data_IF_971924387407
#
_entry.id   IF_971924387407
#
_cell.length_a   1.000
_cell.length_b   1.000
_cell.length_c   1.000
_cell.angle_alpha   90.00
_cell.angle_beta   90.00
_cell.angle_gamma   90.00
#
_symmetry.space_group_name_H-M   'P 1'
#
loop_
_entity.id
_entity.type
_entity.pdbx_description
1 polymer ?
#
# COMPACT_ATOMS: atom_id res chain seq x y z
N UNK A 1 -5.82 -38.96 -13.69
CA UNK A 1 -6.99 -38.27 -14.54
C UNK A 1 -6.38 -37.09 -13.66
N UNK A 2 -5.50 -36.34 -14.87
CA UNK A 2 -4.78 -35.24 -14.18
C UNK A 2 -5.47 -33.70 -14.89
N UNK A 3 -5.32 -33.36 -13.78
CA UNK A 3 -6.44 -31.65 -13.99
C UNK A 3 -5.26 -30.66 -12.93
N UNK A 4 -4.16 -30.03 -14.33
CA UNK A 4 -3.61 -29.17 -14.27
C UNK A 4 -4.68 -27.51 -13.95
N UNK A 5 -4.64 -26.72 -13.04
CA UNK A 5 -5.26 -25.63 -13.32
C UNK A 5 -3.84 -24.73 -13.72
N UNK A 6 -3.99 -23.84 -15.15
CA UNK A 6 -3.18 -23.14 -15.53
C UNK A 6 -3.78 -21.78 -14.47
N UNK A 7 -2.61 -21.05 -13.32
CA UNK A 7 -2.96 -19.68 -13.44
C UNK A 7 -2.70 -18.78 -14.57
N UNK A 8 -3.47 -18.05 -15.36
CA UNK A 8 -2.72 -17.02 -15.63
C UNK A 8 -2.19 -15.83 -15.10
N UNK A 9 -0.80 -15.59 -15.11
CA UNK A 9 -0.31 -14.85 -14.30
C UNK A 9 -0.13 -13.08 -15.24
N UNK A 10 -0.83 -12.25 -14.88
CA UNK A 10 -0.55 -11.45 -15.55
C UNK A 10 0.57 -10.76 -15.62
N UNK A 11 1.56 -10.56 -16.45
CA UNK A 11 2.85 -9.76 -16.41
C UNK A 11 2.57 -8.27 -16.55
N UNK A 12 2.82 -7.45 -15.62
CA UNK A 12 3.17 -5.80 -15.40
C UNK A 12 4.53 -5.80 -15.87
N UNK A 13 5.00 -5.41 -16.96
CA UNK A 13 6.63 -4.74 -16.87
C UNK A 13 7.14 -4.04 -16.00
N UNK A 14 7.95 -4.27 -15.52
CA UNK A 14 9.26 -3.75 -14.70
C UNK A 14 10.36 -3.98 -15.36
N UNK A 15 10.77 -2.32 -15.85
CA UNK A 15 12.37 -2.13 -16.43
C UNK A 15 12.97 -1.92 -15.17
N UNK A 16 14.12 -2.44 -15.03
CA UNK A 16 14.87 -2.54 -13.87
C UNK A 16 16.04 -1.60 -14.62
N UNK A 17 16.30 -0.58 -14.78
CA UNK A 17 17.75 0.09 -15.25
C UNK A 17 18.68 -0.39 -14.29
N UNK A 18 19.90 -1.17 -13.80
CA UNK A 18 21.01 -1.17 -12.75
C UNK A 18 22.00 -0.47 -13.51
N UNK A 19 22.29 0.58 -13.23
CA UNK A 19 23.95 1.28 -13.66
C UNK A 19 24.82 0.25 -12.46
N UNK A 20 26.02 -0.05 -13.53
CA UNK A 20 26.78 -0.89 -12.66
C UNK A 20 27.98 0.56 -12.18
N UNK A 21 28.20 -0.01 -11.29
CA UNK A 21 29.83 0.52 -10.78
C UNK A 21 30.73 0.60 -11.53
N UNK A 22 31.38 1.31 -12.07
CA UNK A 22 33.13 0.36 -11.98
C UNK A 22 33.93 1.62 -12.19
N UNK A 23 34.96 1.39 -11.38
CA UNK A 23 36.01 2.54 -10.79
C UNK A 23 36.90 2.64 -11.91
N UNK A 24 36.92 3.90 -12.85
CA UNK A 24 38.50 3.83 -13.48
C UNK A 24 38.38 4.95 -14.57
N UNK A 25 38.43 6.48 -14.30
CA UNK A 25 38.71 7.29 -14.66
C UNK A 25 40.22 7.47 -15.15
N UNK A 26 40.39 6.95 -16.64
CA UNK A 26 41.58 7.23 -17.23
C UNK A 26 41.18 7.97 -18.43
N UNK A 27 41.91 9.22 -18.64
CA UNK A 27 41.54 10.19 -19.58
C UNK A 27 42.12 9.67 -20.51
N UNK A 28 41.33 9.70 -22.10
CA UNK A 28 41.50 8.82 -23.35
C UNK A 28 40.67 9.88 -24.16
N UNK A 29 41.32 11.16 -24.71
CA UNK A 29 40.64 11.61 -25.56
C UNK A 29 40.64 11.10 -27.46
N UNK A 30 39.61 11.22 -27.58
CA UNK A 30 38.84 10.75 -29.40
C UNK A 30 37.79 9.84 -28.93
N UNK A 31 36.75 10.16 -29.35
CA UNK A 31 35.28 9.54 -29.97
C UNK A 31 34.67 8.66 -28.98
N UNK A 32 34.23 8.84 -27.80
CA UNK A 32 33.58 7.58 -26.97
C UNK A 32 32.24 7.29 -27.77
N UNK A 33 32.61 6.39 -28.28
CA UNK A 33 30.91 5.15 -28.54
C UNK A 33 30.56 5.00 -27.14
N UNK A 34 29.40 5.34 -26.73
CA UNK A 34 28.82 4.93 -25.11
C UNK A 34 27.72 3.32 -25.49
N UNK A 35 28.60 2.37 -25.39
CA UNK A 35 27.97 0.97 -25.24
C UNK A 35 27.03 0.76 -23.97
N UNK A 36 25.72 0.76 -24.41
CA UNK A 36 24.49 1.24 -23.62
C UNK A 36 23.98 -0.75 -23.69
N UNK A 37 24.24 -1.45 -22.19
CA UNK A 37 23.55 -2.62 -22.16
C UNK A 37 22.09 -2.72 -22.05
N UNK A 38 20.89 -3.60 -22.65
CA UNK A 38 19.90 -3.17 -22.70
C UNK A 38 19.72 -4.96 -22.14
N UNK A 39 19.11 -5.18 -21.62
CA UNK A 39 18.51 -6.48 -21.18
C UNK A 39 17.01 -6.97 -21.56
N UNK A 40 16.51 -7.65 -22.27
CA UNK A 40 14.98 -8.07 -22.21
C UNK A 40 15.17 -9.02 -22.38
N UNK A 41 13.57 -9.18 -21.80
CA UNK A 41 13.31 -10.57 -21.52
C UNK A 41 12.84 -11.45 -22.86
N UNK A 42 13.03 -12.64 -23.15
CA UNK A 42 12.58 -12.99 -24.44
C UNK A 42 10.97 -14.15 -23.76
N UNK A 43 10.28 -14.50 -25.04
CA UNK A 43 9.40 -15.63 -24.63
C UNK A 43 9.59 -17.22 -24.18
N UNK A 44 10.50 -17.36 -24.03
CA UNK A 44 11.30 -18.67 -23.34
C UNK A 44 11.73 -18.66 -22.32
N UNK A 45 12.25 -17.60 -21.32
CA UNK A 45 12.60 -17.93 -20.10
C UNK A 45 14.28 -17.20 -20.15
N UNK A 46 14.51 -16.70 -20.78
CA UNK A 46 15.82 -16.59 -20.80
C UNK A 46 16.23 -15.34 -21.52
N UNK A 47 17.38 -14.39 -20.48
CA UNK A 47 17.48 -13.18 -20.60
C UNK A 47 18.68 -12.59 -21.99
N UNK A 48 18.09 -11.66 -22.75
CA UNK A 48 19.21 -11.73 -24.02
C UNK A 48 19.55 -10.15 -23.89
N UNK A 49 21.25 -10.30 -24.11
CA UNK A 49 21.96 -9.00 -24.07
C UNK A 49 21.76 -8.18 -25.49
N UNK A 50 21.28 -7.44 -25.69
CA UNK A 50 21.58 -6.32 -26.85
C UNK A 50 22.02 -5.57 -26.65
N UNK A 51 23.53 -5.21 -27.55
CA UNK A 51 24.48 -4.33 -27.64
C UNK A 51 23.43 -3.30 -28.69
N UNK A 52 23.29 -1.91 -28.23
CA UNK A 52 22.99 -0.66 -29.25
C UNK A 52 23.89 0.00 -29.18
N UNK A 53 24.67 0.44 -30.62
CA UNK A 53 25.17 1.38 -30.78
C UNK A 53 24.97 2.39 -31.01
N UNK A 54 24.46 3.37 -30.23
CA UNK A 54 23.77 4.68 -30.43
C UNK A 54 25.53 5.36 -31.67
N UNK A 55 25.07 6.01 -32.69
CA UNK A 55 25.45 6.61 -33.49
C UNK A 55 25.56 7.85 -32.97
N UNK A 56 26.38 9.06 -32.19
CA UNK A 56 26.15 10.19 -31.74
C UNK A 56 26.45 10.98 -32.91
N UNK A 57 25.42 11.38 -33.37
CA UNK A 57 25.30 12.35 -34.21
C UNK A 57 25.61 13.86 -33.25
N UNK A 58 26.72 14.09 -33.10
CA UNK A 58 27.11 15.70 -32.83
C UNK A 58 26.24 16.78 -32.37
N UNK A 59 24.94 16.89 -31.51
CA UNK A 59 24.33 17.83 -30.82
C UNK A 59 25.47 18.56 -30.11
N UNK A 60 26.07 19.33 -30.45
CA UNK A 60 26.57 20.75 -29.70
C UNK A 60 25.35 21.60 -28.81
N UNK A 61 24.55 20.67 -27.83
CA UNK A 61 24.20 21.50 -26.59
C UNK A 61 25.21 21.35 -25.46
N UNK A 62 25.14 22.71 -25.25
CA UNK A 62 26.15 23.45 -24.07
C UNK A 62 25.58 22.75 -23.35
N UNK A 63 26.54 22.80 -22.13
CA UNK A 63 26.98 21.97 -20.87
C UNK A 63 25.72 22.22 -19.98
N UNK A 64 25.65 23.37 -19.81
CA UNK A 64 24.79 23.85 -18.71
C UNK A 64 23.25 23.53 -19.09
N UNK A 65 22.75 22.98 -20.35
CA UNK A 65 21.47 22.83 -20.74
C UNK A 65 21.23 21.52 -20.63
N UNK A 66 22.67 20.67 -20.85
CA UNK A 66 22.26 18.88 -20.34
C UNK A 66 22.41 18.76 -19.20
N UNK A 67 22.81 19.63 -17.91
CA UNK A 67 22.64 19.28 -16.40
C UNK A 67 21.58 19.38 -16.34
N UNK A 68 20.70 21.01 -16.60
CA UNK A 68 19.20 20.94 -15.95
C UNK A 68 18.31 19.73 -16.60
N UNK A 69 18.57 19.14 -17.48
CA UNK A 69 17.70 18.42 -18.01
C UNK A 69 18.09 16.62 -17.36
N UNK A 70 19.03 16.80 -16.89
CA UNK A 70 19.27 15.80 -15.96
C UNK A 70 18.85 15.39 -14.70
N UNK A 71 19.10 16.95 -13.80
CA UNK A 71 17.93 16.92 -13.19
C UNK A 71 16.87 16.81 -12.86
N UNK A 72 15.69 17.07 -13.70
CA UNK A 72 14.61 17.16 -14.28
C UNK A 72 14.27 15.89 -14.24
N UNK A 73 14.57 14.74 -14.79
CA UNK A 73 14.47 13.40 -14.30
C UNK A 73 14.50 11.78 -13.72
N UNK A 74 15.59 12.86 -12.24
CA UNK A 74 15.59 12.40 -11.14
C UNK A 74 14.99 12.78 -9.81
N UNK A 75 13.83 14.06 -10.18
CA UNK A 75 13.06 13.66 -9.05
C UNK A 75 12.53 12.88 -8.29
N UNK A 76 12.78 12.21 -7.61
CA UNK A 76 12.55 11.05 -7.09
C UNK A 76 10.71 11.50 -6.52
N UNK A 77 9.94 10.38 -7.24
CA UNK A 77 8.29 10.93 -6.99
C UNK A 77 8.71 10.34 -5.56
N UNK A 78 8.39 11.57 -4.09
CA UNK A 78 8.50 10.90 -2.77
C UNK A 78 7.00 10.66 -2.98
N UNK A 79 6.60 9.30 -3.16
CA UNK A 79 5.43 9.14 -2.61
C UNK A 79 5.49 9.25 -0.74
N UNK A 80 5.15 10.52 -0.02
CA UNK A 80 5.41 10.92 0.92
C UNK A 80 4.09 9.96 2.19
N UNK A 81 5.14 9.29 2.57
CA UNK A 81 4.24 8.13 3.51
C UNK A 81 3.61 9.17 4.77
N UNK A 82 2.73 8.92 4.83
CA UNK A 82 1.62 9.75 6.38
C UNK A 82 2.31 9.17 7.55
N UNK A 83 2.43 9.84 8.31
CA UNK A 83 2.99 9.52 9.31
C UNK A 83 1.75 9.11 10.80
N UNK A 84 1.44 7.83 11.22
CA UNK A 84 0.53 8.10 12.27
C UNK A 84 0.86 9.24 13.80
N UNK A 85 -0.46 9.60 14.02
CA UNK A 85 0.15 10.44 15.03
C UNK A 85 -0.90 9.90 16.38
N UNK A 86 -1.86 9.21 16.19
CA UNK A 86 -2.53 9.04 17.29
C UNK A 86 -3.42 8.01 17.10
N UNK A 87 -4.03 6.59 17.53
CA UNK A 87 -5.63 6.18 17.49
C UNK A 87 -6.28 6.50 18.40
N UNK A 88 -7.67 6.69 17.82
CA UNK A 88 -8.74 7.19 18.70
C UNK A 88 -9.73 6.21 19.36
N UNK A 89 -10.02 5.53 18.46
CA UNK A 89 -10.92 4.39 18.76
C UNK A 89 -10.70 3.10 17.80
N UNK A 90 -11.13 1.89 17.74
CA UNK A 90 -11.20 0.84 17.14
C UNK A 90 -11.00 0.64 15.64
N UNK A 91 -11.71 2.20 15.12
CA UNK A 91 -11.63 2.31 13.67
C UNK A 91 -11.39 3.64 13.04
N UNK A 92 -10.69 4.32 14.12
CA UNK A 92 -10.87 5.78 13.78
C UNK A 92 -9.56 6.37 14.32
N UNK A 93 -8.53 6.85 13.23
CA UNK A 93 -7.04 6.89 13.50
C UNK A 93 -6.91 8.83 13.39
N UNK A 94 -5.75 9.30 14.00
CA UNK A 94 -5.34 11.14 13.31
C UNK A 94 -3.89 10.54 12.63
N UNK A 95 -3.59 11.27 11.69
CA UNK A 95 -2.65 10.95 10.96
C UNK A 95 -2.56 12.02 9.89
N UNK A 96 -0.71 12.57 9.94
CA UNK A 96 -0.30 13.48 9.54
C UNK A 96 0.09 13.13 7.69
N UNK A 97 -0.68 13.66 7.08
CA UNK A 97 -0.52 13.41 5.77
C UNK A 97 0.04 14.83 4.84
N UNK A 98 0.86 15.12 4.07
CA UNK A 98 1.61 16.14 3.64
C UNK A 98 1.90 17.39 4.98
N UNK A 99 2.29 16.72 5.94
CA UNK A 99 2.28 17.70 7.16
C UNK A 99 1.03 18.28 7.81
N UNK A 100 -0.62 17.66 7.34
CA UNK A 100 -1.30 18.18 7.58
C UNK A 100 -2.39 16.96 8.34
N UNK A 101 -2.39 17.55 9.67
CA UNK A 101 -3.09 16.39 10.60
C UNK A 101 -4.22 15.96 10.58
N UNK A 102 -4.97 15.34 10.11
CA UNK A 102 -6.45 14.59 9.25
C UNK A 102 -7.34 13.31 10.08
N UNK A 103 -8.34 13.47 10.26
CA UNK A 103 -8.58 12.90 10.74
C UNK A 103 -9.38 11.50 9.95
N UNK A 104 -8.76 10.38 9.92
CA UNK A 104 -9.22 8.98 8.78
C UNK A 104 -10.16 8.20 9.58
N UNK A 105 -11.13 8.08 9.40
CA UNK A 105 -12.17 6.76 9.77
C UNK A 105 -11.57 5.92 8.58
N UNK A 106 -11.15 4.27 9.03
CA UNK A 106 -10.98 3.42 8.43
C UNK A 106 -12.15 2.86 7.77
N UNK A 107 -12.30 2.18 6.52
CA UNK A 107 -12.98 1.87 5.13
C UNK A 107 -13.48 0.29 5.07
N UNK A 108 -15.15 0.60 4.98
CA UNK A 108 -15.47 -1.09 5.24
C UNK A 108 -15.61 -1.17 6.43
N UNK A 109 -15.52 -1.12 7.26
CA UNK A 109 -14.97 -1.82 8.97
C UNK A 109 -16.28 -0.97 9.88
N UNK A 110 -16.38 -1.27 10.93
CA UNK A 110 -17.41 -0.33 11.86
C UNK A 110 -16.82 -1.37 13.26
N UNK A 111 -16.15 -0.44 14.00
CA UNK A 111 -15.36 -1.09 15.40
C UNK A 111 -16.62 -0.91 16.85
N UNK A 112 -16.51 -1.90 17.46
CA UNK A 112 -17.73 -1.96 18.89
C UNK A 112 -16.82 0.06 19.18
N UNK A 113 -17.74 0.42 20.00
CA UNK A 113 -17.69 1.75 20.75
C UNK A 113 -16.56 1.43 21.73
N UNK A 114 -16.16 2.31 22.44
CA UNK A 114 -15.45 2.24 23.80
C UNK A 114 -15.89 1.86 24.75
N UNK A 115 -17.60 2.33 24.82
CA UNK A 115 -18.74 1.85 25.94
C UNK A 115 -19.22 0.54 25.26
N UNK A 116 -18.88 -0.27 24.62
CA UNK A 116 -19.21 -1.38 24.24
C UNK A 116 -18.20 -2.56 25.13
N UNK A 117 -17.74 -2.17 26.29
CA UNK A 117 -16.70 -2.50 27.16
C UNK A 117 -17.09 -4.45 27.16
N UNK A 118 -16.03 -5.52 26.71
CA UNK A 118 -14.25 -5.11 26.75
C UNK A 118 -14.38 -4.68 25.26
N UNK A 119 -15.06 -4.57 24.29
CA UNK A 119 -14.68 -4.84 22.96
C UNK A 119 -13.83 -3.81 22.30
N UNK A 120 -14.74 -2.83 22.51
CA UNK A 120 -14.26 -1.52 22.05
C UNK A 120 -12.59 -0.87 22.76
N UNK A 121 -13.00 -1.25 23.66
CA UNK A 121 -11.41 -1.30 24.28
C UNK A 121 -10.21 -1.95 23.75
N UNK A 122 -10.33 -3.07 23.55
CA UNK A 122 -9.85 -4.51 22.93
C UNK A 122 -9.38 -4.09 21.05
N UNK A 123 -10.38 -3.54 20.44
CA UNK A 123 -10.03 -3.28 19.10
C UNK A 123 -9.10 -2.05 18.96
N UNK A 124 -9.25 -0.80 19.95
CA UNK A 124 -8.46 0.38 20.29
C UNK A 124 -6.95 -0.20 20.29
N UNK A 125 -7.00 -0.78 21.55
CA UNK A 125 -5.63 -1.13 21.87
C UNK A 125 -4.97 -2.41 20.77
N UNK A 126 -5.79 -3.32 20.21
CA UNK A 126 -4.66 -3.87 18.89
C UNK A 126 -4.24 -2.71 17.69
N UNK A 127 -5.40 -1.79 17.61
CA UNK A 127 -4.85 -1.41 16.74
C UNK A 127 -3.52 -0.64 16.91
N UNK A 128 -3.70 0.39 17.99
CA UNK A 128 -2.49 1.12 18.64
C UNK A 128 -1.21 -0.32 18.64
N UNK A 129 -1.24 -1.95 18.56
CA UNK A 129 -0.18 -2.00 18.20
C UNK A 129 0.31 -2.84 17.35
N UNK A 130 -1.42 -2.60 16.62
CA UNK A 130 -0.56 -2.65 14.95
C UNK A 130 -0.12 -1.57 14.32
N UNK A 131 -0.48 -0.52 14.50
CA UNK A 131 -0.16 0.89 14.13
C UNK A 131 0.91 1.75 15.48
N UNK A 132 1.60 1.85 16.21
CA UNK A 132 2.31 2.39 16.93
C UNK A 132 2.39 3.49 16.20
N UNK A 133 2.06 4.30 17.69
CA UNK A 133 2.60 6.41 16.94
C UNK A 133 3.53 6.41 16.24
N UNK A 134 3.68 7.56 15.31
CA UNK A 134 4.66 7.73 14.62
C UNK A 134 5.03 7.23 13.68
N UNK A 135 4.50 5.93 13.46
CA UNK A 135 4.69 4.72 12.38
C UNK A 135 4.34 5.29 10.85
N UNK A 136 5.31 4.90 10.10
CA UNK A 136 4.96 4.96 8.65
C UNK A 136 3.95 4.74 8.18
N UNK A 137 2.72 5.16 7.51
CA UNK A 137 1.16 4.17 6.90
C UNK A 137 1.19 4.74 5.42
N UNK A 138 0.89 3.66 4.92
CA UNK A 138 0.26 4.53 3.27
C UNK A 138 -1.43 4.49 3.94
N UNK A 139 -1.74 5.35 3.20
CA UNK A 139 -3.22 5.93 3.43
C UNK A 139 -3.52 5.82 1.87
N UNK A 140 -4.81 5.04 1.75
CA UNK A 140 -6.04 5.49 0.41
C UNK A 140 -7.12 5.85 0.13
N UNK A 141 -6.49 7.26 0.41
CA UNK A 141 -7.97 7.96 0.57
C UNK A 141 -9.58 7.78 -0.74
N UNK A 142 -10.73 7.69 0.31
CA UNK A 142 -11.87 7.38 -0.59
C UNK A 142 -12.79 8.54 -0.87
N UNK A 143 -13.25 8.97 0.33
CA UNK A 143 -13.54 10.22 0.52
C UNK A 143 -13.63 10.86 2.07
N UNK A 144 -14.69 12.12 2.04
CA UNK A 144 -15.07 12.94 3.40
C UNK A 144 -16.10 12.12 3.55
N UNK A 145 -16.45 12.02 4.95
CA UNK A 145 -17.82 11.56 5.34
C UNK A 145 -18.31 13.08 5.81
N UNK A 146 -19.84 13.35 6.36
CA UNK A 146 -20.57 14.12 6.97
C UNK A 146 -19.68 14.93 7.86
N UNK A 147 -18.99 14.35 9.00
CA UNK A 147 -18.29 14.75 9.52
C UNK A 147 -16.84 15.23 9.56
N UNK A 148 -16.19 15.44 8.22
CA UNK A 148 -15.37 15.66 8.09
C UNK A 148 -14.71 14.64 8.02
N UNK A 149 -14.52 14.10 8.60
CA UNK A 149 -13.33 12.59 8.69
C UNK A 149 -13.30 12.18 7.33
N UNK A 150 -11.53 11.71 6.91
CA UNK A 150 -11.21 10.93 5.91
C UNK A 150 -11.85 9.79 5.92
N UNK A 151 -12.23 9.22 4.89
CA UNK A 151 -12.68 7.95 4.92
C UNK A 151 -11.53 7.37 3.56
N UNK A 152 -10.71 6.18 4.65
CA UNK A 152 -9.81 5.34 3.43
C UNK A 152 -9.47 4.19 3.83
N UNK A 153 -8.74 3.52 3.26
CA UNK A 153 -8.14 2.34 3.83
C UNK A 153 -6.44 2.50 4.23
N UNK A 154 -6.18 1.79 5.16
CA UNK A 154 -5.22 2.41 5.94
C UNK A 154 -4.28 0.63 5.73
N UNK A 155 -2.54 1.18 5.58
CA UNK A 155 -2.04 0.06 5.22
C UNK A 155 -0.73 0.35 6.42
N UNK A 156 -0.12 -0.76 6.65
CA UNK A 156 1.46 -0.83 6.52
C UNK A 156 2.34 -0.06 5.87
N UNK A 157 3.65 -0.28 6.13
CA UNK A 157 4.47 -0.03 4.49
C UNK A 157 4.50 -1.22 4.49
N UNK A 158 5.04 -2.52 5.15
CA UNK A 158 4.47 -4.12 4.95
C UNK A 158 3.57 -4.08 4.06
N UNK A 159 2.45 -3.44 3.73
CA UNK A 159 1.21 -3.84 2.77
C UNK A 159 0.18 -4.81 3.42
N UNK A 160 0.04 -4.76 5.51
CA UNK A 160 -0.63 -5.45 5.64
C UNK A 160 -1.66 -4.09 5.55
N UNK A 161 -3.28 -4.51 5.23
CA UNK A 161 -4.62 -3.78 5.05
C UNK A 161 -5.06 -4.00 6.57
N UNK A 162 -5.18 -2.71 7.59
CA UNK A 162 -5.55 -2.83 8.83
C UNK A 162 -7.01 -3.07 9.15
N UNK A 163 -8.08 -2.57 8.05
CA UNK A 163 -9.06 -3.35 8.20
C UNK A 163 -9.72 -4.65 8.20
N UNK A 164 -8.82 -5.19 7.04
CA UNK A 164 -8.58 -6.76 6.83
C UNK A 164 -8.06 -7.30 7.88
N UNK A 165 -6.98 -7.20 8.54
CA UNK A 165 -6.61 -7.35 9.65
C UNK A 165 -7.60 -7.46 10.99
N UNK A 166 -8.30 -6.13 11.28
CA UNK A 166 -8.88 -6.11 12.58
C UNK A 166 -10.39 -7.30 12.38
N UNK A 167 -10.87 -7.21 10.92
CA UNK A 167 -11.62 -8.59 10.77
C UNK A 167 -11.38 -9.60 11.22
N UNK A 168 -10.07 -10.49 10.50
CA UNK A 168 -9.41 -11.58 10.84
C UNK A 168 -9.08 -11.45 12.21
N UNK A 169 -9.00 -10.65 13.24
CA UNK A 169 -9.03 -10.67 14.17
C UNK A 169 -10.32 -10.96 15.04
N UNK A 170 -11.33 -10.51 14.02
CA UNK A 170 -12.98 -10.62 14.60
C UNK A 170 -13.21 -9.27 15.97
N UNK A 171 -12.18 -8.44 15.58
CA UNK A 171 -12.55 -7.24 16.67
C UNK A 171 -13.36 -6.44 15.80
N UNK A 172 -14.03 -6.43 14.53
CA UNK A 172 -14.42 -5.23 14.19
C UNK A 172 -15.35 -6.08 13.55
N UNK A 173 -16.75 -5.45 12.71
CA UNK A 173 -17.72 -6.07 11.87
C UNK A 173 -17.80 -5.15 10.74
N UNK A 174 -18.14 -5.73 9.41
CA UNK A 174 -17.85 -5.64 8.40
C UNK A 174 -19.00 -4.83 8.26
N UNK A 175 -18.83 -3.47 7.06
CA UNK A 175 -19.54 -2.43 7.17
C UNK A 175 -19.52 -1.89 6.05
N UNK A 176 -20.65 -1.47 5.47
CA UNK A 176 -21.22 -0.85 4.11
C UNK A 176 -20.13 -1.37 2.59
N UNK A 177 -21.13 -3.43 2.92
CA UNK A 177 -19.79 -4.01 2.27
C UNK A 177 -20.58 -3.99 0.92
N UNK A 178 -21.26 -3.12 0.38
CA UNK A 178 -22.17 -3.06 -0.84
C UNK A 178 -21.52 -1.74 -1.61
N UNK A 179 -20.74 -1.00 -1.13
CA UNK A 179 -20.16 -0.04 -1.49
C UNK A 179 -18.98 -0.16 -2.53
N UNK A 180 -18.98 0.93 -3.53
CA UNK A 180 -17.80 0.33 -4.57
C UNK A 180 -16.48 -0.25 -4.73
N UNK A 181 -16.14 1.07 -3.40
CA UNK A 181 -14.77 0.89 -2.92
C UNK A 181 -14.45 -0.03 -1.86
N UNK A 182 -15.41 -0.79 -1.53
CA UNK A 182 -15.21 -1.91 -0.84
C UNK A 182 -15.27 -3.28 -1.66
N UNK A 183 -13.69 -4.45 -1.13
CA UNK A 183 -14.32 -5.44 -1.80
C UNK A 183 -15.38 -6.66 -0.50
N UNK A 184 -16.70 -6.53 -0.87
CA UNK A 184 -16.90 -6.33 -0.01
C UNK A 184 -17.37 -7.98 0.04
N UNK A 185 -17.25 -8.96 -1.02
CA UNK A 185 -17.54 -10.60 -0.62
C UNK A 185 -15.96 -10.99 0.14
N UNK A 186 -14.68 -10.35 -0.36
CA UNK A 186 -13.47 -10.77 0.32
C UNK A 186 -13.93 -10.60 1.89
N UNK A 187 -14.15 -9.10 2.11
CA UNK A 187 -14.43 -8.79 3.41
C UNK A 187 -15.77 -10.24 4.62
N UNK A 188 -16.34 -10.21 3.74
CA UNK A 188 -17.40 -11.08 4.48
C UNK A 188 -16.69 -12.52 4.40
N UNK A 189 -16.16 -13.13 4.11
CA UNK A 189 -15.56 -14.08 3.62
C UNK A 189 -14.72 -14.55 4.69
N UNK A 190 -13.64 -13.38 5.24
CA UNK A 190 -12.83 -12.79 6.31
C UNK A 190 -13.94 -12.81 7.46
N UNK A 191 -14.75 -11.92 7.80
CA UNK A 191 -15.64 -12.13 9.10
C UNK A 191 -16.38 -13.89 9.64
N UNK A 192 -16.67 -14.28 8.48
CA UNK A 192 -17.38 -15.57 8.21
C UNK A 192 -16.06 -16.41 8.63
N UNK A 193 -15.01 -16.46 8.48
CA UNK A 193 -14.38 -17.59 9.06
C UNK A 193 -13.75 -16.87 10.33
N UNK A 194 -13.78 -15.34 10.94
CA UNK A 194 -13.73 -15.06 12.00
C UNK A 194 -14.61 -15.50 13.27
N UNK A 195 -16.13 -15.47 12.29
CA UNK A 195 -17.13 -15.49 13.23
C UNK A 195 -17.27 -17.58 13.60
N UNK A 196 -16.85 -18.15 12.79
CA UNK A 196 -16.80 -19.52 12.65
C UNK A 196 -15.68 -19.86 13.63
N UNK A 197 -14.65 -19.34 13.79
CA UNK A 197 -13.53 -19.89 14.59
C UNK A 197 -14.01 -19.33 16.04
N UNK A 198 -15.03 -18.50 16.26
CA UNK A 198 -15.59 -18.56 17.53
C UNK A 198 -14.47 -17.32 18.41
N UNK A 199 -13.54 -16.11 17.67
CA UNK A 199 -12.53 -15.05 17.91
C UNK A 199 -13.19 -13.70 18.40
N UNK A 200 -12.67 -12.99 18.93
CA UNK A 200 -13.27 -11.83 19.17
C UNK A 200 -14.61 -11.56 19.76
N UNK A 201 -15.43 -10.38 18.86
CA UNK A 201 -16.66 -10.24 19.03
C UNK A 201 -17.61 -11.50 18.76
N UNK A 202 -16.98 -12.60 18.61
CA UNK A 202 -17.98 -13.76 17.84
C UNK A 202 -17.72 -14.96 18.94
N UNK A 203 -16.74 -14.47 20.28
CA UNK A 203 -16.48 -15.66 20.98
C UNK A 203 -17.52 -16.10 22.24
N UNK A 204 -18.08 -15.52 22.39
CA UNK A 204 -19.71 -15.93 23.41
C UNK A 204 -21.05 -15.95 23.18
N UNK A 205 -21.37 -15.48 21.46
CA UNK A 205 -22.11 -15.91 20.38
C UNK A 205 -21.87 -15.74 19.01
N UNK A 206 -22.60 -16.30 17.93
CA UNK A 206 -22.61 -16.60 16.63
C UNK A 206 -22.58 -15.48 15.88
N UNK A 207 -23.96 -14.57 16.62
CA UNK A 207 -24.30 -13.40 16.31
C UNK A 207 -23.08 -11.98 16.28
N UNK A 208 -22.14 -12.10 17.30
CA UNK A 208 -21.67 -11.74 17.90
C UNK A 208 -22.42 -10.85 19.00
N UNK A 209 -21.75 -9.11 19.22
CA UNK A 209 -21.84 -8.53 20.22
C UNK A 209 -23.54 -7.48 19.69
N UNK A 210 -23.92 -6.60 20.12
CA UNK A 210 -24.56 -5.73 19.48
C UNK A 210 -23.68 -4.61 18.41
N UNK A 211 -24.53 -4.53 17.40
CA UNK A 211 -23.27 -3.82 15.59
C UNK A 211 -23.24 -2.42 16.65
N UNK A 212 -22.35 -2.04 16.48
CA UNK A 212 -21.86 -0.45 16.73
C UNK A 212 -22.57 0.36 16.35
N UNK A 213 -23.44 0.43 15.26
CA UNK A 213 -24.28 1.57 14.57
C UNK A 213 -25.51 1.00 14.98
N UNK A 214 -25.97 0.07 15.65
CA UNK A 214 -27.16 0.40 16.69
C UNK A 214 -26.76 0.12 18.04
N UNK A 215 -26.15 0.57 18.33
CA UNK A 215 -25.44 0.72 19.84
C UNK A 215 -25.52 2.30 20.05
N UNK A 216 -25.23 3.32 18.91
CA UNK A 216 -24.65 4.67 18.90
C UNK A 216 -26.21 5.52 19.20
#
# INVERSE_FOLDING_TARGET
MDHRLRWAVSHRWYSCVQLADQPAWRSQRRGATFDVAVYSFADRGTWKLSRIQALGKRLMMKPKIAIGLLILVVCPLQLEASTLLRVIDGDSVIASIQGKQTKIRLACIDAPEIGQAPHGRIARNTLIGLLPSHSSIKVQPINYDQYGRLVANVFTLGGIDIGEELIRLGLVFVYQANESHCDGPKLLLIEDQARQSRIGIWKDAPQGITRPWLYR
#
